data_IF_473255315043
#
_entry.id   IF_473255315043
#
_cell.length_a   1.000
_cell.length_b   1.000
_cell.length_c   1.000
_cell.angle_alpha   90.00
_cell.angle_beta   90.00
_cell.angle_gamma   90.00
#
_symmetry.space_group_name_H-M   'P 1'
#
loop_
_entity.id
_entity.type
_entity.pdbx_description
1 polymer ?
#
# COMPACT_ATOMS: atom_id res chain seq x y z
N UNK A 1 26.63 -9.27 10.43
CA UNK A 1 26.98 -9.59 8.69
C UNK A 1 25.89 -9.12 7.70
N UNK A 2 25.92 -8.95 6.49
CA UNK A 2 25.56 -8.18 5.65
C UNK A 2 24.46 -9.65 4.67
N UNK A 3 23.46 -9.83 4.73
CA UNK A 3 22.63 -10.51 3.89
C UNK A 3 21.13 -9.71 3.00
N UNK A 4 20.41 -10.49 2.26
CA UNK A 4 19.20 -9.57 1.39
C UNK A 4 18.52 -9.32 2.15
N UNK A 5 17.99 -8.03 1.98
CA UNK A 5 16.75 -7.23 2.75
C UNK A 5 15.78 -6.82 1.76
N UNK A 6 14.68 -7.24 2.16
CA UNK A 6 13.72 -6.84 1.39
C UNK A 6 13.31 -8.41 0.86
N UNK A 7 12.17 -7.96 -0.52
CA UNK A 7 11.02 -9.15 -0.80
C UNK A 7 10.22 -10.26 -0.05
N UNK A 8 10.06 -9.11 1.59
CA UNK A 8 9.04 -9.44 2.48
C UNK A 8 7.65 -9.06 2.10
N UNK A 9 6.42 -9.97 2.86
CA UNK A 9 5.27 -9.25 2.68
C UNK A 9 5.11 -8.87 3.66
N UNK A 10 4.92 -7.37 3.82
CA UNK A 10 4.70 -6.43 4.64
C UNK A 10 3.11 -5.33 4.82
N UNK A 11 2.64 -5.39 6.30
CA UNK A 11 0.92 -4.74 5.95
C UNK A 11 0.75 -3.36 7.08
N UNK A 12 0.87 -2.07 5.96
CA UNK A 12 0.69 -1.67 7.47
C UNK A 12 -0.74 -1.22 7.78
N UNK A 13 -1.31 -0.95 8.99
CA UNK A 13 -2.88 -1.48 9.90
C UNK A 13 -2.52 0.76 9.85
N UNK A 14 -3.72 0.50 10.12
CA UNK A 14 -4.68 1.84 10.53
C UNK A 14 -4.50 3.28 9.05
N UNK A 15 -4.48 2.70 8.44
CA UNK A 15 -4.33 3.79 6.82
C UNK A 15 -5.77 4.37 6.54
N UNK A 16 -5.59 5.56 7.12
CA UNK A 16 -7.13 6.44 6.59
C UNK A 16 -7.36 6.26 5.00
N UNK A 17 -8.59 6.20 4.32
CA UNK A 17 -8.94 6.48 3.17
C UNK A 17 -9.59 7.93 3.27
N UNK A 18 -9.00 8.37 2.23
CA UNK A 18 -9.03 10.25 2.26
C UNK A 18 -10.26 10.28 1.46
N UNK A 19 -10.16 9.76 0.01
CA UNK A 19 -11.49 9.83 -1.10
C UNK A 19 -11.45 8.36 -2.03
N UNK A 20 -12.58 8.20 -2.32
CA UNK A 20 -12.65 7.11 -3.82
C UNK A 20 -13.14 8.09 -5.13
N UNK A 21 -12.74 7.80 -6.16
CA UNK A 21 -13.37 8.76 -7.24
C UNK A 21 -13.06 7.61 -7.91
N UNK A 22 -14.58 7.15 -8.29
CA UNK A 22 -15.21 5.61 -8.47
C UNK A 22 -15.20 6.33 -10.60
N UNK A 23 -14.93 7.26 -10.92
CA UNK A 23 -14.75 7.77 -12.49
C UNK A 23 -13.45 7.04 -13.01
N UNK A 24 -12.05 7.61 -12.26
CA UNK A 24 -10.86 7.02 -12.37
C UNK A 24 -10.40 5.27 -11.92
N UNK A 25 -11.45 4.61 -10.54
CA UNK A 25 -10.87 4.05 -10.01
C UNK A 25 -10.00 4.19 -9.33
N UNK A 26 -9.99 5.43 -8.76
CA UNK A 26 -9.12 5.92 -8.17
C UNK A 26 -9.12 6.14 -6.61
N UNK A 27 -7.88 5.53 -5.52
CA UNK A 27 -8.38 5.46 -3.88
C UNK A 27 -7.42 6.31 -3.56
N UNK A 28 -7.51 7.71 -2.82
CA UNK A 28 -6.55 8.38 -2.39
C UNK A 28 -6.48 7.82 -0.51
N UNK A 29 -5.63 7.53 -0.46
CA UNK A 29 -5.04 6.79 0.75
C UNK A 29 -3.92 8.13 2.00
N UNK A 30 -4.39 8.35 2.91
CA UNK A 30 -3.41 8.90 3.65
C UNK A 30 -2.39 7.76 4.37
N UNK A 31 -0.94 8.17 4.11
CA UNK A 31 0.21 7.65 4.37
C UNK A 31 0.90 6.62 3.18
N UNK A 32 2.03 5.69 3.68
CA UNK A 32 2.78 5.05 2.63
C UNK A 32 2.01 3.61 2.50
N UNK A 33 2.30 3.34 1.33
CA UNK A 33 1.79 2.07 0.98
C UNK A 33 3.13 0.92 0.51
N UNK A 34 3.11 0.17 1.75
CA UNK A 34 4.48 -0.97 1.22
C UNK A 34 4.59 -1.68 0.02
N UNK A 35 5.88 -0.99 -0.69
CA UNK A 35 6.12 -2.00 -1.62
C UNK A 35 6.02 -0.72 -2.94
N UNK A 36 6.86 -1.47 -4.17
CA UNK A 36 7.31 -0.13 -5.39
C UNK A 36 5.87 -0.12 -6.54
N UNK A 37 6.10 0.78 -6.86
CA UNK A 37 5.04 1.54 -7.43
C UNK A 37 5.10 0.65 -8.90
N UNK A 38 3.57 0.18 -9.14
CA UNK A 38 2.88 -0.64 -10.05
C UNK A 38 2.85 -2.03 -8.84
N UNK A 39 3.29 -2.23 -7.74
CA UNK A 39 3.06 -3.41 -7.16
C UNK A 39 1.72 -3.73 -6.64
N UNK A 40 1.05 -5.18 -6.53
CA UNK A 40 -0.04 -5.61 -6.48
C UNK A 40 0.12 -5.37 -4.86
N UNK A 41 -1.52 -4.72 -4.29
CA UNK A 41 -1.50 -4.68 -2.85
C UNK A 41 -3.10 -5.02 -2.84
N UNK A 42 -2.91 -5.94 -1.36
CA UNK A 42 -4.07 -6.80 -1.12
C UNK A 42 -4.75 -5.05 0.00
N UNK A 43 -6.12 -4.87 0.19
CA UNK A 43 -6.43 -4.02 1.14
C UNK A 43 -7.52 -4.39 1.72
N UNK A 44 -7.37 -4.58 3.14
CA UNK A 44 -8.61 -5.68 4.34
C UNK A 44 -8.83 -4.42 4.68
N UNK A 45 -10.17 -4.77 5.33
CA UNK A 45 -10.46 -4.18 6.89
C UNK A 45 -10.44 -4.37 7.81
#
# INVERSE_FOLDING_TARGET
MAGQMGNERVTVQNLQVIKVIPEHNLLLLKGSVPGCKGSIVAIEK
#
